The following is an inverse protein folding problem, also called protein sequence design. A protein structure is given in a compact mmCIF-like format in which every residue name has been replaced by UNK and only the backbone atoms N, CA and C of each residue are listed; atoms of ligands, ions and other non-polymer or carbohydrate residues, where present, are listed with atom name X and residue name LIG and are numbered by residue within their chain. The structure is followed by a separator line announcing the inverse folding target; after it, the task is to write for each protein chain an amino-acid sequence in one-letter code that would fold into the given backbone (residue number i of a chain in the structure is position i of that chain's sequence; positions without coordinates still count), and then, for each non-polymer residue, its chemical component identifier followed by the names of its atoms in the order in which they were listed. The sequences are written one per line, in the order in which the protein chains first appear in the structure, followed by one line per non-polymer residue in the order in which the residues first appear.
data_IF_545186038402
#
_entry.id   IF_545186038402
#
_cell.length_a   1.000
_cell.length_b   1.000
_cell.length_c   1.000
_cell.angle_alpha   90.00
_cell.angle_beta   90.00
_cell.angle_gamma   90.00
#
_symmetry.space_group_name_H-M   'P 1'
#
loop_
_entity.id
_entity.type
_entity.pdbx_description
1 polymer ?
#
# COMPACT_ATOMS: atom_id res chain seq x y z
N UNK A 1 -24.17 -18.53 18.01
CA UNK A 1 -23.05 -17.56 18.10
C UNK A 1 -23.16 -16.51 17.77
N UNK A 2 -23.90 -15.27 18.02
CA UNK A 2 -23.39 -14.04 17.24
C UNK A 2 -22.14 -13.86 18.08
N UNK A 3 -21.16 -12.94 16.56
CA UNK A 3 -19.72 -12.97 16.79
C UNK A 3 -19.69 -11.71 17.45
N UNK A 4 -18.59 -11.45 18.27
CA UNK A 4 -18.37 -10.47 18.96
C UNK A 4 -18.54 -9.28 18.07
N UNK A 5 -18.92 -8.15 17.99
CA UNK A 5 -19.02 -7.13 17.37
C UNK A 5 -17.77 -6.14 17.84
N UNK A 6 -16.77 -5.86 16.89
CA UNK A 6 -15.60 -5.13 17.10
C UNK A 6 -16.22 -4.18 16.80
N UNK A 7 -15.72 -3.05 17.67
CA UNK A 7 -15.91 -1.71 17.73
C UNK A 7 -14.82 -0.79 17.81
N UNK A 8 -14.29 -0.74 16.87
CA UNK A 8 -12.48 0.14 16.35
C UNK A 8 -12.79 1.54 16.59
N UNK A 9 -14.26 1.97 16.76
CA UNK A 9 -13.73 3.54 16.83
C UNK A 9 -14.32 3.47 15.09
N UNK A 10 -14.43 3.02 14.04
CA UNK A 10 -14.69 3.36 13.07
C UNK A 10 -13.05 3.60 12.10
N UNK A 11 -12.12 2.89 12.67
CA UNK A 11 -10.65 1.88 12.41
C UNK A 11 -11.08 0.73 11.84
N UNK A 12 -9.57 0.50 11.40
CA UNK A 12 -9.35 -1.15 11.25
C UNK A 12 -7.76 -1.63 11.73
N UNK A 13 -7.97 -2.82 11.79
CA UNK A 13 -6.56 -3.26 12.68
C UNK A 13 -6.07 -3.74 11.26
N UNK A 14 -4.39 -3.07 11.64
CA UNK A 14 -3.22 -4.16 10.39
C UNK A 14 -2.40 -4.37 11.34
N UNK A 15 -1.87 -5.60 10.98
CA UNK A 15 -0.90 -6.16 11.40
C UNK A 15 0.57 -6.16 9.98
N UNK A 16 1.59 -5.91 10.95
CA UNK A 16 2.96 -6.10 9.88
C UNK A 16 3.05 -7.75 10.25
N UNK A 17 3.98 -8.29 9.24
CA UNK A 17 4.34 -9.84 9.30
C UNK A 17 5.98 -9.45 8.78
N UNK A 18 6.85 -10.14 8.99
CA UNK A 18 7.99 -10.69 8.05
C UNK A 18 8.18 -12.17 8.20
N UNK A 19 9.30 -12.94 7.79
CA UNK A 19 10.09 -13.95 7.63
C UNK A 19 10.20 -14.39 6.22
N UNK A 20 11.06 -15.29 5.88
CA UNK A 20 11.37 -16.32 4.84
C UNK A 20 10.20 -17.12 3.99
N UNK A 21 9.29 -17.66 4.98
CA UNK A 21 8.67 -18.65 4.53
C UNK A 21 7.60 -18.62 4.24
N UNK A 22 6.76 -17.49 4.34
CA UNK A 22 5.69 -17.11 4.44
C UNK A 22 5.18 -15.87 3.36
N UNK A 23 6.26 -15.07 3.68
CA UNK A 23 6.78 -13.90 3.54
C UNK A 23 6.28 -13.01 4.14
N UNK A 24 6.70 -11.39 4.39
CA UNK A 24 5.75 -10.30 5.62
C UNK A 24 5.15 -9.64 4.52
N UNK A 25 4.62 -8.35 4.74
CA UNK A 25 3.94 -7.37 4.71
C UNK A 25 2.80 -6.46 5.51
N UNK A 26 1.94 -5.88 4.57
CA UNK A 26 1.05 -5.42 5.68
C UNK A 26 -0.66 -6.39 5.65
N UNK A 27 -0.95 -6.64 6.40
CA UNK A 27 -2.55 -7.01 6.40
C UNK A 27 -3.67 -6.45 7.61
N UNK A 28 -4.34 -6.52 6.63
CA UNK A 28 -6.13 -5.80 7.10
C UNK A 28 -7.19 -6.69 7.62
N UNK A 29 -7.53 -6.03 8.75
CA UNK A 29 -8.57 -7.02 9.22
C UNK A 29 -9.80 -6.39 8.81
N UNK A 30 -10.60 -7.65 7.82
CA UNK A 30 -11.79 -7.42 7.28
C UNK A 30 -12.80 -8.33 7.30
N UNK A 31 -14.27 -8.20 7.97
CA UNK A 31 -14.87 -9.31 7.80
C UNK A 31 -14.17 -10.46 8.80
N UNK A 32 -13.90 -9.74 10.08
CA UNK A 32 -13.42 -10.79 10.57
C UNK A 32 -11.95 -11.98 10.21
N UNK A 33 -11.44 -11.88 8.64
CA UNK A 33 -10.55 -12.09 7.87
C UNK A 33 -9.54 -11.47 7.90
N UNK A 34 -7.74 -11.37 8.26
CA UNK A 34 -6.71 -10.79 7.81
C UNK A 34 -6.35 -10.91 6.35
N UNK A 35 -6.57 -9.89 5.74
CA UNK A 35 -6.56 -9.58 3.87
C UNK A 35 -4.65 -9.32 3.82
N UNK A 36 -3.87 -10.28 2.56
CA UNK A 36 -2.44 -9.47 2.78
C UNK A 36 -2.87 -8.10 1.57
N UNK A 37 -2.11 -7.00 2.55
CA UNK A 37 -2.10 -5.51 1.83
C UNK A 37 -0.99 -5.73 0.38
N UNK A 38 -0.03 -5.76 0.38
CA UNK A 38 1.59 -5.91 -0.02
C UNK A 38 2.44 -6.94 1.08
N UNK A 39 3.29 -7.35 -0.32
CA UNK A 39 4.68 -8.21 0.41
C UNK A 39 5.18 -7.66 0.66
N UNK A 40 5.83 -6.45 1.50
CA UNK A 40 7.13 -5.39 1.63
C UNK A 40 6.97 -6.03 3.18
N UNK A 41 7.84 -6.53 3.86
CA UNK A 41 8.13 -7.13 5.09
C UNK A 41 8.72 -5.85 6.11
N UNK A 42 7.42 -5.61 6.85
CA UNK A 42 7.65 -4.70 7.83
C UNK A 42 7.92 -5.27 9.40
N UNK A 43 8.51 -4.01 9.97
CA UNK A 43 8.84 -4.41 11.83
C UNK A 43 7.75 -3.46 12.38
N UNK A 44 8.41 -2.20 12.53
CA UNK A 44 7.58 -1.09 13.29
C UNK A 44 6.67 -0.41 12.66
N UNK A 45 5.66 0.07 13.09
CA UNK A 45 4.30 0.75 13.01
C UNK A 45 3.89 1.57 14.03
N UNK A 46 3.76 2.75 12.88
CA UNK A 46 3.11 3.97 13.85
C UNK A 46 1.96 4.50 12.99
N UNK A 47 0.80 5.25 13.63
CA UNK A 47 -0.13 6.07 13.30
C UNK A 47 -1.11 7.04 13.62
N UNK A 48 -1.43 7.90 13.02
CA UNK A 48 -2.07 9.40 13.48
C UNK A 48 -3.35 8.59 12.77
N UNK A 49 -4.33 9.84 13.02
CA UNK A 49 -5.31 9.69 12.19
C UNK A 49 -5.37 10.27 10.54
N UNK A 50 -4.29 10.59 9.92
CA UNK A 50 -3.98 11.33 8.63
C UNK A 50 -2.60 10.68 8.00
N UNK A 51 -1.72 9.90 9.12
CA UNK A 51 -0.50 9.18 8.00
C UNK A 51 -0.27 8.37 9.10
N UNK A 52 0.44 6.99 7.81
CA UNK A 52 0.72 5.71 8.44
C UNK A 52 2.19 5.94 8.18
N UNK A 53 3.47 5.05 8.95
CA UNK A 53 4.52 5.06 9.50
C UNK A 53 4.83 3.21 9.49
N UNK A 54 5.91 2.78 8.23
CA UNK A 54 6.17 1.89 8.54
C UNK A 54 7.68 1.81 8.12
N UNK A 55 8.64 0.67 9.30
CA UNK A 55 9.92 0.53 8.73
C UNK A 55 9.63 -0.58 7.86
N UNK A 56 10.36 -0.98 7.01
CA UNK A 56 10.61 -2.00 6.08
C UNK A 56 11.76 -2.76 6.54
N UNK A 57 11.68 -4.32 7.02
CA UNK A 57 12.17 -5.72 7.71
C UNK A 57 13.83 -5.71 6.33
N UNK A 58 14.72 -5.44 7.17
CA UNK A 58 16.04 -5.73 6.64
C UNK A 58 16.58 -7.13 7.65
N UNK A 59 16.62 -8.18 6.51
CA UNK A 59 17.12 -9.37 6.65
C UNK A 59 18.33 -9.66 7.23
N UNK A 60 18.68 -10.62 8.25
CA UNK A 60 20.03 -10.42 9.04
C UNK A 60 20.86 -9.53 10.00
N UNK A 61 21.96 -9.51 10.03
CA UNK A 61 23.21 -8.77 10.93
C UNK A 61 23.48 -7.34 9.09
N UNK A 62 22.59 -7.52 8.32
CA UNK A 62 22.84 -6.23 7.33
C UNK A 62 22.78 -4.98 8.35
N UNK A 63 23.74 -4.01 8.17
CA UNK A 63 23.57 -3.02 8.77
C UNK A 63 23.66 -1.95 7.92
N UNK A 64 23.39 -2.05 6.77
CA UNK A 64 23.24 -1.17 5.36
C UNK A 64 22.17 0.49 5.69
N UNK A 65 21.82 0.54 6.67
CA UNK A 65 20.14 1.20 7.04
C UNK A 65 19.43 0.74 7.14
N UNK A 66 17.94 1.30 7.05
CA UNK A 66 17.28 1.02 7.49
C UNK A 66 16.07 2.00 5.95
N UNK A 67 14.75 1.06 5.66
CA UNK A 67 13.92 2.22 4.76
C UNK A 67 12.40 2.39 5.16
N UNK A 68 12.16 3.64 5.80
CA UNK A 68 10.68 4.53 5.89
C UNK A 68 10.06 4.82 4.95
N UNK A 69 8.45 4.24 5.12
CA UNK A 69 7.70 4.55 4.16
C UNK A 69 7.10 5.32 5.07
N UNK A 70 6.10 6.62 4.20
CA UNK A 70 5.00 7.64 5.16
C UNK A 70 3.97 7.52 3.80
N UNK A 71 2.70 7.28 4.45
CA UNK A 71 1.18 7.34 4.27
C UNK A 71 0.40 8.23 4.33
N UNK A 72 -0.11 8.95 3.72
CA UNK A 72 -1.40 9.79 3.62
C UNK A 72 -2.59 8.74 3.11
N UNK A 73 -3.60 9.59 2.96
CA UNK A 73 -4.97 9.17 2.27
C UNK A 73 -4.65 8.81 0.86
N UNK A 74 -3.57 9.02 0.10
CA UNK A 74 -3.57 8.63 -1.37
C UNK A 74 -2.69 8.46 -1.56
N UNK A 75 -1.32 7.65 -0.87
CA UNK A 75 -1.09 6.71 -1.25
C UNK A 75 0.91 6.90 -0.47
N UNK A 76 1.94 6.76 -0.61
CA UNK A 76 3.20 6.94 -0.50
C UNK A 76 3.22 8.59 -0.53
N UNK A 77 3.52 9.16 0.53
CA UNK A 77 3.46 10.42 0.85
C UNK A 77 5.17 10.76 0.70
N UNK A 78 5.49 9.55 1.30
CA UNK A 78 7.43 9.77 1.44
C UNK A 78 7.95 8.76 1.38
N UNK A 79 9.33 8.42 1.10
CA UNK A 79 9.96 7.44 1.16
C UNK A 79 11.70 8.10 1.50
N UNK A 80 11.88 7.67 2.54
CA UNK A 80 13.15 7.65 3.42
C UNK A 80 14.11 6.32 3.53
N UNK A 81 15.65 6.58 2.81
CA UNK A 81 16.79 5.80 3.29
C UNK A 81 17.64 6.23 4.59
N UNK A 82 17.01 5.49 5.28
CA UNK A 82 17.97 5.51 6.68
C UNK A 82 19.39 4.93 6.88
N UNK A 83 20.55 5.45 6.61
CA UNK A 83 21.92 5.43 6.45
C UNK A 83 22.62 4.95 7.45
N UNK A 84 22.30 5.67 8.14
CA UNK A 84 22.97 5.21 9.85
C UNK A 84 22.42 4.74 10.87
N UNK A 85 20.96 3.91 10.64
CA UNK A 85 20.23 3.81 11.67
C UNK A 85 19.88 2.59 11.09
N UNK A 86 20.32 1.12 11.21
CA UNK A 86 19.94 -0.42 11.08
C UNK A 86 19.19 -0.87 12.19
N UNK A 87 18.36 -1.80 12.05
CA UNK A 87 17.66 -2.57 12.50
C UNK A 87 17.03 -2.40 13.60
N UNK A 88 16.13 -1.18 12.87
CA UNK A 88 15.01 -0.68 13.54
C UNK A 88 14.02 -1.47 14.07
N UNK A 89 13.67 -1.79 15.72
CA UNK A 89 12.67 -2.62 15.69
C UNK A 89 11.02 -1.31 15.75
N UNK A 90 11.28 -0.55 16.39
CA UNK A 90 9.76 0.14 16.84
C UNK A 90 10.22 1.67 16.29
N UNK A 91 9.25 2.77 16.03
CA UNK A 91 9.00 4.10 15.72
C UNK A 91 8.16 4.77 16.15
N UNK A 92 8.13 5.92 16.52
CA UNK A 92 7.03 6.83 17.16
C UNK A 92 7.07 8.31 16.36
N UNK A 93 6.53 9.08 16.35
CA UNK A 93 6.33 10.36 15.86
C UNK A 93 5.77 11.47 16.91
N UNK A 94 6.05 12.42 17.30
CA UNK A 94 6.08 13.17 18.24
C UNK A 94 5.17 14.80 17.84
N UNK A 95 4.89 14.66 16.44
CA UNK A 95 4.18 16.02 15.99
C UNK A 95 5.48 16.54 15.07
N UNK A 96 6.90 16.10 15.09
CA UNK A 96 7.55 16.83 14.90
C UNK A 96 8.96 16.06 14.09
N UNK A 97 9.31 15.16 15.22
CA UNK A 97 10.54 14.25 14.65
C UNK A 97 10.19 12.89 14.41
N UNK A 98 10.51 12.04 14.10
CA UNK A 98 10.47 10.52 14.03
C UNK A 98 11.66 9.90 14.97
N UNK A 99 11.35 8.71 16.15
CA UNK A 99 11.83 8.57 16.77
C UNK A 99 12.15 7.08 16.63
N UNK A 100 13.23 6.58 16.46
CA UNK A 100 13.21 4.82 16.37
C UNK A 100 13.93 4.53 16.77
N UNK A 101 14.07 3.51 17.36
CA UNK A 101 14.37 2.31 18.34
C UNK A 101 15.63 1.54 17.51
N UNK A 102 16.70 1.53 17.75
CA UNK A 102 17.77 0.89 16.97
C UNK A 102 18.69 -0.57 17.67
N UNK A 103 18.06 -1.12 17.47
CA UNK A 103 18.49 -2.35 18.23
C UNK A 103 19.88 -3.10 18.11
N UNK A 104 20.60 -2.81 17.00
CA UNK A 104 21.43 -3.02 17.01
C UNK A 104 22.74 -2.55 17.77
N UNK A 105 22.62 -0.95 17.61
CA UNK A 105 23.47 -0.22 18.14
C UNK A 105 22.73 0.32 19.62
N UNK A 106 21.58 -0.86 20.15
CA UNK A 106 21.09 -0.07 21.65
C UNK A 106 20.55 1.64 21.78
N UNK A 107 20.53 1.92 20.42
CA UNK A 107 20.48 3.56 20.82
C UNK A 107 18.88 3.54 20.34
N UNK A 108 18.37 4.40 21.04
CA UNK A 108 17.06 5.71 20.76
C UNK A 108 17.28 6.57 19.70
N UNK A 109 16.94 7.19 18.50
CA UNK A 109 17.38 7.96 17.32
C UNK A 109 16.67 8.67 17.31
N UNK A 110 16.35 10.06 17.46
CA UNK A 110 15.66 10.77 16.77
C UNK A 110 15.45 11.40 15.20
N UNK A 111 14.77 11.11 14.17
CA UNK A 111 15.09 11.63 12.94
C UNK A 111 14.57 12.71 12.51
N UNK A 112 15.11 13.83 11.63
CA UNK A 112 14.49 14.99 10.96
C UNK A 112 13.39 14.11 9.76
N UNK A 113 12.95 15.31 9.10
CA UNK A 113 11.95 15.05 8.01
C UNK A 113 12.87 14.94 6.67
N UNK A 114 13.95 14.45 6.75
CA UNK A 114 14.74 13.98 5.46
C UNK A 114 15.16 12.43 5.97
N UNK A 115 15.47 11.84 7.33
CA UNK A 115 15.34 11.09 7.43
C UNK A 115 17.04 11.20 7.51
N UNK A 116 17.45 12.21 8.40
CA UNK A 116 19.24 12.54 8.83
C UNK A 116 18.85 11.99 10.48
N UNK A 117 19.95 11.88 11.27
CA UNK A 117 19.96 11.86 12.69
C UNK A 117 20.17 13.39 13.05
N UNK A 118 19.18 13.59 14.26
CA UNK A 118 19.77 14.37 15.03
C UNK A 118 20.48 14.32 16.12
N UNK A 119 19.72 13.50 16.99
CA UNK A 119 20.23 13.19 18.29
C UNK A 119 20.06 11.81 18.61
N UNK A 120 20.23 10.94 19.48
CA UNK A 120 20.37 9.70 20.30
C UNK A 120 20.52 9.72 21.73
N UNK A 121 20.07 8.54 22.10
CA UNK A 121 20.79 7.64 23.72
C UNK A 121 20.67 7.00 23.53
N UNK A 122 21.62 6.10 24.23
CA UNK A 122 22.23 5.00 24.03
C UNK A 122 22.00 4.68 25.33
N UNK A 123 21.70 2.98 25.36
CA UNK A 123 21.98 2.69 26.89
C UNK A 123 23.10 1.37 27.00
N UNK A 124 24.07 1.84 26.64
CA UNK A 124 25.31 0.88 26.30
C UNK A 124 26.51 1.13 25.57
N UNK A 125 27.51 0.24 25.70
CA UNK A 125 28.60 -0.54 24.87
C UNK A 125 28.25 -1.71 24.21
N UNK A 126 28.57 -1.96 22.94
CA UNK A 126 28.34 -3.18 22.39
C UNK A 126 26.93 -2.63 21.11
N UNK A 127 26.88 -4.27 20.37
CA UNK A 127 25.98 -4.04 19.58
C UNK A 127 25.00 -5.49 20.04
N UNK A 128 23.29 -4.67 19.93
CA UNK A 128 22.63 -5.88 19.99
C UNK A 128 22.57 -6.44 21.77
N UNK A 129 23.41 -5.58 22.32
CA UNK A 129 23.64 -6.06 24.17
C UNK A 129 22.22 -6.00 24.83
N UNK A 130 21.67 -4.87 25.06
CA UNK A 130 20.63 -5.21 25.81
C UNK A 130 19.33 -5.60 24.87
N UNK A 131 19.49 -5.49 23.57
CA UNK A 131 18.21 -5.58 22.66
C UNK A 131 16.99 -4.49 23.13
N UNK A 132 17.29 -3.47 22.83
CA UNK A 132 16.17 -2.74 22.90
C UNK A 132 15.26 -2.87 21.77
N UNK A 133 13.62 -2.85 21.95
CA UNK A 133 12.94 -3.78 21.51
C UNK A 133 11.36 -2.67 20.67
N UNK A 134 10.95 -2.17 21.73
CA UNK A 134 9.79 -1.13 21.45
C UNK A 134 9.61 -0.24 22.07
N UNK A 135 9.22 0.94 21.75
CA UNK A 135 9.03 2.30 22.46
C UNK A 135 7.16 2.37 22.84
N UNK A 136 7.15 3.06 23.77
CA UNK A 136 6.05 3.85 23.99
C UNK A 136 5.90 5.35 24.28
N UNK A 137 5.57 6.45 23.25
CA UNK A 137 5.73 7.98 23.48
C UNK A 137 4.19 8.06 24.38
N UNK A 138 4.47 8.41 25.33
CA UNK A 138 2.88 8.86 26.12
C UNK A 138 3.41 10.08 26.32
N UNK A 139 2.26 10.87 26.77
CA UNK A 139 2.14 12.99 27.13
C UNK A 139 4.01 13.30 27.26
N UNK A 140 4.46 13.01 25.79
CA UNK A 140 5.59 13.23 25.74
C UNK A 140 6.94 12.79 26.25
N UNK A 141 6.77 11.61 27.25
CA UNK A 141 7.70 10.67 27.93
C UNK A 141 7.91 9.68 26.66
N UNK A 142 9.06 9.16 26.81
CA UNK A 142 9.28 7.93 26.13
C UNK A 142 9.93 7.13 27.38
N UNK A 143 9.22 5.75 26.57
CA UNK A 143 10.27 4.61 27.36
C UNK A 143 9.89 3.62 26.60
N UNK A 144 11.05 2.71 26.82
CA UNK A 144 11.29 1.36 25.77
C UNK A 144 11.75 0.49 26.55
N UNK A 145 11.28 -0.47 25.96
CA UNK A 145 11.71 -2.29 26.62
C UNK A 145 12.89 -2.47 25.99
N UNK A 146 13.53 -3.31 26.92
CA UNK A 146 14.88 -3.96 26.24
C UNK A 146 14.93 -5.66 27.42
N UNK A 147 15.58 -6.56 26.58
CA UNK A 147 15.31 -7.78 26.78
C UNK A 147 16.82 -7.67 28.47
N UNK A 148 17.47 -7.12 28.41
CA UNK A 148 18.03 -7.07 29.75
C UNK A 148 19.30 -5.82 29.37
N UNK A 149 20.50 -5.59 30.90
CA UNK A 149 21.20 -5.02 31.12
C UNK A 149 23.08 -5.54 30.53
N UNK A 150 22.54 -6.36 29.20
CA UNK A 150 23.65 -7.44 29.51
C UNK A 150 25.29 -6.39 28.64
N UNK A 151 26.37 -7.05 28.76
CA UNK A 151 27.53 -6.11 28.45
C UNK A 151 27.66 -7.07 27.28
N UNK A 152 27.61 -8.43 27.05
CA UNK A 152 28.09 -8.90 25.59
C UNK A 152 26.95 -9.13 24.52
N UNK A 153 27.77 -9.03 23.46
CA UNK A 153 26.64 -9.29 21.88
C UNK A 153 25.89 -9.83 22.42
N UNK A 154 24.69 -9.85 21.77
CA UNK A 154 23.56 -10.95 22.05
C UNK A 154 23.37 -12.12 23.19
N UNK A 155 23.87 -11.08 24.68
CA UNK A 155 23.95 -11.61 26.11
C UNK A 155 22.78 -12.17 26.31
N UNK A 156 21.56 -11.86 25.69
CA UNK A 156 20.07 -12.39 25.79
C UNK A 156 19.78 -13.95 25.26
N UNK A 157 20.85 -14.10 24.16
CA UNK A 157 20.34 -15.37 23.51
C UNK A 157 21.14 -16.73 24.75
N UNK A 158 21.67 -16.66 25.54
CA UNK A 158 22.24 -17.41 26.60
C UNK A 158 20.95 -17.90 27.31
N UNK A 159 19.02 -17.66 27.26
CA UNK A 159 17.98 -18.03 27.93
C UNK A 159 18.03 -17.76 29.35
N UNK A 160 18.58 -16.16 29.62
CA UNK A 160 18.68 -15.80 31.06
C UNK A 160 17.08 -15.35 31.44
N UNK A 161 16.44 -15.33 32.34
CA UNK A 161 15.33 -15.39 32.47
C UNK A 161 14.89 -13.93 33.95
N UNK A 162 14.08 -13.12 33.56
CA UNK A 162 13.72 -12.32 34.49
C UNK A 162 14.69 -11.11 34.42
N UNK A 163 15.28 -10.90 33.25
CA UNK A 163 16.50 -9.80 33.27
C UNK A 163 15.48 -8.42 32.31
N UNK A 164 14.32 -9.18 31.71
CA UNK A 164 13.62 -7.85 30.46
C UNK A 164 12.83 -6.56 31.55
N UNK A 165 13.18 -5.60 31.05
CA UNK A 165 12.72 -4.66 31.50
C UNK A 165 12.33 -2.92 30.73
N UNK A 166 11.60 -2.65 31.47
CA UNK A 166 11.23 -1.29 30.54
C UNK A 166 11.53 0.02 31.50
N UNK A 167 12.50 1.22 30.88
CA UNK A 167 13.02 2.46 31.41
C UNK A 167 11.98 3.39 30.82
N UNK A 168 12.04 4.63 31.54
CA UNK A 168 11.72 5.89 31.19
C UNK A 168 13.12 6.11 30.56
N UNK A 169 12.81 6.69 29.33
CA UNK A 169 14.35 7.51 28.87
C UNK A 169 14.57 9.20 29.73
N UNK A 170 13.97 9.55 29.94
CA UNK A 170 14.13 10.98 30.70
C UNK A 170 14.17 10.87 32.00
N UNK A 171 13.75 10.24 32.53
CA UNK A 171 14.26 10.11 34.29
C UNK A 171 15.19 8.67 34.33
N UNK A 172 15.85 8.04 33.67
CA UNK A 172 16.39 7.26 33.58
C UNK A 172 16.60 6.28 34.66
N UNK A 173 15.14 6.02 34.51
CA UNK A 173 14.69 5.16 35.83
C UNK A 173 14.13 3.31 35.12
N UNK A 174 14.23 2.26 35.67
CA UNK A 174 13.34 1.22 35.43
C UNK A 174 12.11 1.35 36.08
N UNK A 175 11.27 1.77 34.96
CA UNK A 175 9.81 1.14 35.61
C UNK A 175 9.13 0.13 35.55
N UNK A 176 9.80 -0.76 34.93
CA UNK A 176 8.92 -2.13 35.00
C UNK A 176 10.49 -2.73 35.01
N UNK A 177 10.17 -4.50 35.95
CA UNK A 177 11.39 -5.55 35.68
C UNK A 177 10.87 -6.76 35.67
N UNK A 178 11.38 -7.64 35.53
CA UNK A 178 10.92 -8.76 35.65
C UNK A 178 10.34 -9.86 34.13
N UNK A 179 10.76 -8.74 33.46
CA UNK A 179 10.05 -9.82 32.28
C UNK A 179 11.06 -10.74 31.30
N UNK A 180 10.40 -11.26 30.21
CA UNK A 180 11.13 -11.91 29.53
C UNK A 180 11.02 -11.64 28.02
N UNK A 181 11.75 -11.44 27.31
CA UNK A 181 11.94 -10.76 25.99
C UNK A 181 11.10 -9.59 25.78
N UNK A 182 10.61 -8.96 26.68
CA UNK A 182 9.53 -7.56 26.43
C UNK A 182 9.44 -6.78 25.05
N UNK A 183 7.96 -7.03 24.25
CA UNK A 183 7.93 -5.83 23.72
C UNK A 183 6.63 -5.21 23.66
N UNK A 184 6.38 -4.14 22.77
CA UNK A 184 5.22 -3.41 22.70
C UNK A 184 4.48 -3.41 24.57
N UNK A 185 5.57 -2.30 24.72
CA UNK A 185 4.72 -1.76 25.81
C UNK A 185 3.62 -0.87 25.83
N UNK A 186 2.20 -0.35 26.53
CA UNK A 186 1.43 0.16 25.90
C UNK A 186 0.87 0.61 27.65
N UNK A 187 0.20 1.91 27.44
CA UNK A 187 -0.90 2.51 28.58
C UNK A 187 -2.18 2.27 28.10
N UNK A 188 -2.75 1.85 29.63
CA UNK A 188 -4.11 2.12 29.51
C UNK A 188 -4.95 2.00 31.05
N UNK A 189 -5.36 3.12 31.58
CA UNK A 189 -6.18 3.79 32.34
C UNK A 189 -5.15 3.58 33.83
N UNK A 190 -3.98 4.03 33.67
CA UNK A 190 -2.91 3.78 34.37
C UNK A 190 -2.24 2.77 34.40
N UNK A 191 -2.55 1.62 33.75
CA UNK A 191 -1.77 0.25 33.78
C UNK A 191 -1.41 0.01 32.61
N UNK A 192 0.23 -0.20 33.55
CA UNK A 192 1.19 -0.86 32.04
C UNK A 192 0.67 -2.46 30.88
N UNK A 193 0.60 -2.64 30.57
CA UNK A 193 0.10 -3.91 29.31
C UNK A 193 1.94 -3.91 27.95
N UNK A 194 2.36 -5.01 28.63
CA UNK A 194 3.48 -5.73 28.00
C UNK A 194 3.15 -6.71 27.56
N UNK A 195 3.69 -6.88 26.24
CA UNK A 195 4.01 -8.45 25.22
C UNK A 195 5.38 -9.71 26.05
N UNK A 196 4.78 -10.27 26.85
CA UNK A 196 6.29 -11.06 27.85
C UNK A 196 6.67 -12.24 26.71
N UNK A 197 7.54 -11.82 25.81
CA UNK A 197 7.49 -12.51 24.64
C UNK A 197 7.71 -14.26 24.70
N UNK A 198 9.00 -14.22 25.11
CA UNK A 198 9.42 -15.95 25.67
C UNK A 198 8.66 -16.33 26.91
N UNK A 199 7.60 -15.70 27.53
CA UNK A 199 6.53 -16.72 28.42
C UNK A 199 5.45 -17.01 27.19
N UNK A 200 5.21 -15.93 26.39
CA UNK A 200 4.21 -16.43 25.32
C UNK A 200 2.80 -15.69 26.88
N UNK A 201 2.87 -14.60 26.96
CA UNK A 201 2.06 -14.18 27.68
C UNK A 201 1.87 -12.43 27.69
N UNK A 202 0.75 -12.43 27.50
CA UNK A 202 0.29 -10.95 27.90
C UNK A 202 0.42 -10.52 29.68
N UNK A 203 0.71 -9.39 29.68
CA UNK A 203 1.28 -8.89 31.57
C UNK A 203 0.77 -7.60 31.29
N UNK A 204 0.08 -7.56 32.92
CA UNK A 204 -0.11 -6.35 33.30
C UNK A 204 0.07 -5.95 34.47
N UNK A 205 0.47 -4.12 34.73
CA UNK A 205 1.01 -3.83 35.65
C UNK A 205 0.28 -2.62 36.69
N UNK A 206 -0.24 -3.01 37.66
CA UNK A 206 -0.26 -1.58 38.67
C UNK A 206 0.37 -0.44 38.26
N UNK A 207 1.30 -0.46 38.08
CA UNK A 207 1.96 1.23 37.82
C UNK A 207 3.40 0.76 37.79
N UNK A 208 4.53 1.94 37.76
CA UNK A 208 5.79 1.22 37.99
C UNK A 208 6.42 0.70 39.07
N UNK A 209 7.27 -0.08 39.44
CA UNK A 209 7.98 -0.70 40.27
C UNK A 209 7.34 -2.07 41.13
N UNK A 210 5.51 -1.87 40.14
CA UNK A 210 4.94 -3.13 40.89
C UNK A 210 5.40 -4.07 40.39
N UNK A 211 4.83 -5.33 40.96
CA UNK A 211 5.02 -6.57 40.22
C UNK A 211 3.74 -7.09 39.56
N UNK A 212 3.59 -8.15 38.85
CA UNK A 212 2.56 -8.57 37.33
C UNK A 212 1.13 -8.39 38.60
N UNK A 213 0.34 -8.17 38.07
CA UNK A 213 -1.46 -7.79 38.56
C UNK A 213 -1.73 -9.22 37.86
N UNK A 214 -1.94 -8.75 36.75
CA UNK A 214 -2.92 -10.22 35.87
C UNK A 214 -1.49 -10.52 35.13
N UNK A 215 -2.20 -11.82 34.54
CA UNK A 215 -1.22 -12.96 33.15
C UNK A 215 -2.25 -13.19 32.45
N UNK A 216 -2.43 -13.27 31.06
CA UNK A 216 -2.92 -14.03 30.02
C UNK A 216 -2.02 -14.96 29.40
N UNK A 217 -2.38 -16.16 29.32
CA UNK A 217 -1.45 -17.13 28.46
C UNK A 217 -1.99 -17.00 26.81
N UNK A 218 -1.16 -17.17 26.08
CA UNK A 218 -1.07 -16.88 24.44
C UNK A 218 -0.17 -18.28 23.66
N UNK A 219 -0.48 -18.36 22.45
CA UNK A 219 -0.36 -19.91 21.91
C UNK A 219 0.94 -19.34 21.29
N UNK A 220 1.79 -18.32 21.29
CA UNK A 220 3.37 -18.17 19.93
C UNK A 220 3.67 -17.14 20.75
N UNK A 221 5.00 -16.59 20.42
CA UNK A 221 5.75 -15.68 20.80
C UNK A 221 4.58 -14.56 20.71
N UNK A 222 4.82 -13.82 21.78
CA UNK A 222 3.76 -12.44 21.59
C UNK A 222 4.64 -11.14 21.12
N UNK A 223 3.97 -10.52 20.25
CA UNK A 223 4.63 -9.08 19.24
C UNK A 223 3.25 -8.41 18.75
N UNK A 224 3.17 -6.96 18.72
CA UNK A 224 2.22 -6.49 18.43
C UNK A 224 1.17 -6.26 19.31
N UNK A 225 0.96 -4.81 19.95
CA UNK A 225 -0.24 -4.70 20.91
C UNK A 225 -0.77 -3.60 20.26
N UNK A 226 -2.22 -3.54 19.81
CA UNK A 226 -3.09 -2.55 19.75
C UNK A 226 -4.39 -2.70 21.08
N UNK A 227 -5.12 -1.76 21.03
CA UNK A 227 -6.02 -1.60 21.90
C UNK A 227 -7.17 -0.45 21.29
N UNK A 228 -8.53 -0.98 21.52
CA UNK A 228 -9.31 -0.29 20.46
C UNK A 228 -10.69 -0.07 22.21
N UNK A 229 -11.37 0.64 22.87
CA UNK A 229 -11.80 0.22 23.68
C UNK A 229 -11.50 -0.31 24.97
N UNK A 230 -12.14 -1.60 25.07
CA UNK A 230 -11.86 -2.83 25.79
C UNK A 230 -11.62 -4.12 25.31
N UNK A 231 -11.06 -3.78 23.93
CA UNK A 231 -10.48 -4.92 23.43
C UNK A 231 -8.87 -4.79 23.17
N UNK A 232 -8.18 -5.71 23.48
CA UNK A 232 -6.84 -5.81 23.43
C UNK A 232 -6.63 -7.09 22.04
N UNK A 233 -5.65 -6.37 21.53
CA UNK A 233 -5.39 -7.52 20.16
C UNK A 233 -3.85 -7.76 20.50
N UNK A 234 -3.41 -9.01 20.67
CA UNK A 234 -1.77 -9.51 20.55
C UNK A 234 -1.73 -10.37 19.91
N UNK A 235 -0.47 -10.12 18.94
CA UNK A 235 0.07 -10.71 17.61
C UNK A 235 0.66 -11.63 18.46
N UNK A 236 0.08 -13.17 17.91
CA UNK A 236 1.34 -14.25 18.41
C UNK A 236 2.10 -15.24 17.11
N UNK A 237 3.15 -15.09 17.74
CA UNK A 237 4.17 -15.43 16.34
C UNK A 237 4.20 -16.71 16.13
N UNK A 238 4.15 -17.53 15.27
CA UNK A 238 5.09 -19.91 15.52
C UNK A 238 6.16 -19.43 16.14
N UNK A 239 6.27 -20.55 17.14
CA UNK A 239 7.90 -20.81 17.72
C UNK A 239 9.05 -21.19 16.42
N UNK A 240 9.53 -20.06 16.54
CA UNK A 240 11.21 -20.95 15.70
C UNK A 240 11.57 -22.67 15.86
N UNK A 241 11.22 -23.44 15.11
CA UNK A 241 11.65 -24.68 15.32
C UNK A 241 10.70 -25.71 15.92
N UNK A 242 9.50 -25.34 16.12
CA UNK A 242 8.62 -26.55 16.25
C UNK A 242 8.36 -27.30 15.01
N UNK A 243 8.53 -28.82 15.00
CA UNK A 243 8.18 -29.79 14.15
C UNK A 243 7.82 -29.69 12.65
N UNK A 244 7.44 -29.30 11.31
CA UNK A 244 6.45 -29.45 10.71
C UNK A 244 6.20 -30.66 10.26
N UNK A 245 4.51 -30.81 10.36
CA UNK A 245 4.09 -31.68 9.79
C UNK A 245 3.76 -31.37 8.27
N UNK A 246 4.12 -31.85 7.34
CA UNK A 246 3.13 -31.76 6.14
C UNK A 246 1.94 -32.08 6.20
N UNK A 247 1.33 -30.67 5.77
CA UNK A 247 -0.40 -30.46 6.03
C UNK A 247 -0.83 -29.27 7.21
N UNK A 248 -0.05 -28.83 7.98
CA UNK A 248 -0.23 -27.27 8.55
C UNK A 248 -0.30 -26.24 8.05
N UNK A 249 -1.33 -25.70 8.32
CA UNK A 249 -1.16 -24.00 7.65
C UNK A 249 -0.94 -23.16 9.01
N UNK A 250 0.06 -23.50 9.66
CA UNK A 250 0.43 -23.53 10.66
C UNK A 250 1.14 -22.08 10.62
N UNK A 251 0.06 -20.61 10.44
CA UNK A 251 0.04 -19.42 10.34
C UNK A 251 0.12 -18.74 11.68
N UNK A 252 0.57 -17.54 11.89
CA UNK A 252 0.65 -16.44 13.23
C UNK A 252 -0.69 -15.88 13.45
N UNK A 253 -1.25 -15.83 14.33
CA UNK A 253 -2.98 -15.34 14.88
C UNK A 253 -2.50 -14.06 15.72
N UNK A 254 -3.86 -12.92 15.75
CA UNK A 254 -3.93 -11.96 16.54
C UNK A 254 -5.18 -12.56 17.53
N UNK A 255 -4.72 -12.46 18.78
CA UNK A 255 -5.56 -12.99 20.00
C UNK A 255 -6.30 -11.62 20.44
N UNK A 256 -7.58 -11.49 20.06
CA UNK A 256 -8.50 -10.49 20.91
C UNK A 256 -8.69 -11.40 22.51
N UNK A 257 -7.92 -9.91 23.41
CA UNK A 257 -8.31 -10.43 25.10
C UNK A 257 -9.32 -8.88 25.31
N UNK A 258 -10.38 -9.79 26.06
CA UNK A 258 -10.79 -8.44 26.25
C UNK A 258 -10.39 -7.84 28.08
N UNK A 259 -10.05 -6.65 27.91
CA UNK A 259 -9.51 -5.59 28.85
C UNK A 259 -10.06 -6.13 30.27
N UNK A 260 -11.18 -5.98 30.63
CA UNK A 260 -11.90 -6.63 31.57
C UNK A 260 -11.68 -7.75 32.81
N UNK A 261 -11.87 -8.75 31.83
CA UNK A 261 -12.06 -10.05 32.42
C UNK A 261 -10.44 -10.83 31.84
N UNK A 262 -9.87 -10.10 31.01
CA UNK A 262 -8.51 -10.50 31.02
C UNK A 262 -8.39 -11.91 30.02
N UNK A 263 -9.42 -12.17 29.57
CA UNK A 263 -9.73 -13.76 28.96
C UNK A 263 -9.12 -13.21 27.42
N UNK A 264 -9.04 -14.39 26.53
CA UNK A 264 -8.87 -14.15 25.47
C UNK A 264 -10.21 -14.84 24.76
N UNK A 265 -10.89 -14.00 23.98
CA UNK A 265 -12.25 -13.84 23.17
C UNK A 265 -12.36 -14.72 22.10
N UNK A 266 -11.34 -14.14 21.18
CA UNK A 266 -11.38 -14.75 19.95
C UNK A 266 -9.69 -14.96 19.43
N UNK A 267 -9.30 -15.48 18.08
CA UNK A 267 -8.50 -15.13 17.29
C UNK A 267 -8.55 -15.07 16.14
N UNK A 268 -7.68 -14.38 15.18
CA UNK A 268 -8.14 -13.96 13.64
C UNK A 268 -6.67 -15.21 13.31
N UNK A 269 -6.40 -15.67 11.73
CA UNK A 269 -5.51 -16.17 11.39
C UNK A 269 -4.91 -15.14 10.69
N UNK A 270 -3.84 -15.15 10.72
CA UNK A 270 -2.94 -14.00 9.59
C UNK A 270 -2.34 -15.20 8.11
N UNK A 271 -2.13 -14.51 6.88
CA UNK A 271 -1.54 -15.71 5.97
C UNK A 271 -0.23 -15.00 6.28
N UNK A 272 0.77 -15.02 7.37
CA UNK A 272 2.21 -15.12 7.34
C UNK A 272 2.12 -16.00 8.33
N UNK A 273 3.65 -16.12 8.92
CA UNK A 273 4.17 -16.96 9.90
C UNK A 273 4.52 -16.24 11.34
N UNK A 274 5.42 -14.99 10.98
CA UNK A 274 5.38 -14.26 11.91
C UNK A 274 4.86 -12.71 11.72
N UNK A 275 4.22 -12.23 12.86
CA UNK A 275 3.56 -11.06 12.91
C UNK A 275 4.63 -10.37 13.97
N UNK A 276 4.85 -8.73 13.40
CA UNK A 276 5.53 -8.00 14.20
C UNK A 276 4.94 -7.07 15.50
N UNK A 277 4.59 -6.09 14.11
CA UNK A 277 3.53 -5.26 15.28
C UNK A 277 1.86 -5.22 14.76
N UNK A 278 1.35 -4.02 15.42
CA UNK A 278 -0.49 -4.28 15.28
C UNK A 278 -0.48 -2.12 15.44
N UNK A 279 -1.43 -2.10 14.18
CA UNK A 279 -1.81 -0.64 14.50
C UNK A 279 -3.28 -0.49 14.17
N UNK A 280 -3.96 0.50 14.91
CA UNK A 280 -5.11 0.92 14.54
C UNK A 280 -5.02 2.23 13.20
N UNK A 281 -5.71 2.09 12.26
CA UNK A 281 -5.04 2.63 10.99
C UNK A 281 -7.01 3.60 10.24
N UNK A 282 -6.94 4.83 10.16
CA UNK A 282 -7.98 5.05 9.55
C UNK A 282 -8.55 5.03 8.49
N UNK A 283 -9.27 4.12 7.77
CA UNK A 283 -10.05 4.04 6.82
C UNK A 283 -9.56 4.87 5.30
N UNK A 284 -9.20 6.26 5.48
CA UNK A 284 -8.64 6.70 4.68
C UNK A 284 -7.84 6.30 4.25
N UNK A 285 -6.42 6.24 5.81
CA UNK A 285 -5.06 6.26 5.60
C UNK A 285 -5.30 4.47 4.70
N UNK A 286 -6.06 3.82 5.49
CA UNK A 286 -6.29 2.38 4.70
C UNK A 286 -6.26 2.55 3.21
N UNK A 287 -7.04 3.17 2.62
CA UNK A 287 -6.56 3.95 1.35
C UNK A 287 -5.27 3.94 0.49
N UNK A 288 -4.73 4.74 0.75
CA UNK A 288 -3.58 5.39 0.63
C UNK A 288 -2.63 3.72 0.80
N UNK A 289 -2.90 3.25 1.96
CA UNK A 289 -2.03 1.91 2.03
C UNK A 289 -2.04 1.32 0.78
N UNK A 290 -2.76 0.99 0.15
CA UNK A 290 -3.57 0.21 -0.79
C UNK A 290 -3.22 0.74 -2.58
N UNK A 291 -2.91 1.90 -2.34
CA UNK A 291 -2.58 2.93 -3.57
C UNK A 291 -1.17 2.69 -3.63
N UNK A 292 -0.30 3.01 -2.28
CA UNK A 292 0.92 2.78 -2.76
C UNK A 292 1.50 3.88 -3.37
N UNK A 293 2.55 3.43 -4.18
CA UNK A 293 3.14 4.27 -5.35
C UNK A 293 2.37 4.81 -6.31
N UNK A 294 0.67 4.35 -6.38
CA UNK A 294 -0.26 4.18 -7.74
C UNK A 294 -0.96 5.14 -7.21
N UNK A 295 0.03 6.53 -6.81
CA UNK A 295 -1.28 7.86 -7.28
C UNK A 295 -1.47 8.97 -8.16
N UNK A 296 -1.09 8.56 -9.39
CA UNK A 296 -1.51 8.87 -10.99
C UNK A 296 -2.04 7.79 -11.35
N UNK A 297 -3.33 8.54 -11.41
CA UNK A 297 -4.48 7.52 -12.28
C UNK A 297 -3.95 6.50 -13.86
N UNK A 298 -3.34 6.96 -14.65
CA UNK A 298 -2.64 7.04 -15.76
C UNK A 298 -1.40 5.98 -15.42
N UNK A 299 -0.38 6.18 -14.62
CA UNK A 299 0.41 5.21 -14.47
C UNK A 299 0.14 3.51 -13.18
N UNK A 300 -0.98 4.16 -12.90
CA UNK A 300 -2.07 2.31 -11.93
C UNK A 300 -2.96 1.55 -12.91
N UNK A 301 -3.31 2.53 -14.21
CA UNK A 301 -3.70 1.77 -15.35
C UNK A 301 -2.93 1.15 -15.89
N UNK A 302 -1.63 1.57 -16.45
CA UNK A 302 -0.46 1.28 -17.01
C UNK A 302 0.08 -0.06 -16.35
N UNK A 303 0.46 0.05 -15.08
CA UNK A 303 0.77 -1.23 -14.09
C UNK A 303 -0.47 -1.94 -14.04
N UNK A 304 -1.66 -2.13 -14.12
CA UNK A 304 -2.73 -3.07 -13.71
C UNK A 304 -2.98 -3.78 -15.67
N UNK A 305 -2.77 -3.12 -16.11
CA UNK A 305 -3.01 -3.45 -17.71
C UNK A 305 -1.78 -4.11 -18.33
N UNK A 306 -0.31 -4.01 -17.37
CA UNK A 306 1.04 -5.13 -17.47
C UNK A 306 0.68 -6.20 -16.37
N UNK A 307 0.20 -6.10 -15.74
CA UNK A 307 -0.05 -6.65 -14.37
C UNK A 307 -1.04 -7.96 -14.63
N UNK A 308 -2.19 -7.95 -15.98
CA UNK A 308 -3.08 -8.41 -16.16
C UNK A 308 -2.27 -9.16 -17.26
N UNK A 309 -1.37 -8.87 -18.32
CA UNK A 309 -1.07 -9.54 -19.35
C UNK A 309 0.04 -10.37 -18.84
N UNK A 310 0.83 -10.10 -17.52
CA UNK A 310 1.67 -11.25 -17.21
C UNK A 310 1.15 -12.54 -16.67
N UNK A 311 -0.13 -12.16 -15.72
CA UNK A 311 -1.06 -13.50 -15.53
C UNK A 311 -1.60 -14.70 -17.11
N UNK A 312 -1.35 -14.03 -17.94
CA UNK A 312 -2.00 -14.62 -19.15
C UNK A 312 -0.98 -15.44 -20.39
N UNK A 313 0.11 -15.44 -19.42
CA UNK A 313 1.07 -16.23 -19.69
C UNK A 313 1.77 -16.00 -21.34
N UNK A 314 0.82 -15.13 -22.41
CA UNK A 314 1.32 -15.22 -23.52
C UNK A 314 2.70 -13.78 -23.76
N UNK A 315 3.42 -13.49 -24.70
CA UNK A 315 3.93 -11.97 -24.68
C UNK A 315 2.79 -11.58 -25.91
N UNK A 316 2.07 -10.72 -26.28
CA UNK A 316 2.03 -10.27 -27.07
C UNK A 316 3.09 -9.42 -27.65
N UNK A 317 3.42 -9.00 -28.70
CA UNK A 317 5.19 -8.32 -28.58
C UNK A 317 4.37 -6.65 -28.56
N UNK A 318 4.81 -5.81 -27.56
CA UNK A 318 4.29 -5.33 -26.78
C UNK A 318 4.52 -3.90 -27.37
N UNK A 319 4.40 -3.29 -28.15
CA UNK A 319 4.60 -1.82 -29.39
C UNK A 319 3.53 -1.34 -28.73
N UNK A 320 3.19 -0.75 -27.45
CA UNK A 320 1.95 0.35 -26.99
C UNK A 320 2.79 1.67 -27.44
N UNK A 321 2.25 2.82 -28.13
CA UNK A 321 2.91 4.03 -27.83
C UNK A 321 4.00 3.53 -28.93
N UNK A 322 4.52 2.82 -29.67
CA UNK A 322 5.56 2.49 -30.62
C UNK A 322 5.07 2.82 -32.13
N UNK A 323 5.52 3.09 -33.14
CA UNK A 323 4.66 3.29 -34.45
C UNK A 323 4.38 2.20 -35.25
N UNK A 324 3.44 2.03 -35.14
CA UNK A 324 2.56 1.10 -35.83
C UNK A 324 2.36 1.24 -37.32
N UNK A 325 2.80 -0.32 -37.70
CA UNK A 325 3.03 -0.93 -38.97
C UNK A 325 1.81 -0.27 -39.70
N UNK A 326 1.49 -0.30 -40.97
CA UNK A 326 0.32 -0.71 -41.22
C UNK A 326 -0.62 -1.48 -41.39
N UNK A 327 -0.27 -3.04 -41.41
CA UNK A 327 -0.83 -3.96 -40.71
C UNK A 327 -1.42 -3.98 -40.10
N UNK A 328 -1.20 -3.35 -38.29
CA UNK A 328 -1.78 -3.32 -36.87
C UNK A 328 -2.41 -2.35 -37.26
N UNK A 329 -2.60 -0.72 -38.11
CA UNK A 329 -3.97 0.11 -38.09
C UNK A 329 -4.93 -0.52 -39.02
N UNK A 330 -5.81 -1.52 -38.14
CA UNK A 330 -7.25 -2.18 -39.07
C UNK A 330 -7.99 -2.05 -37.57
N UNK A 331 -9.35 -1.20 -37.87
CA UNK A 331 -9.88 -1.27 -36.54
C UNK A 331 -11.38 -1.22 -37.55
N UNK A 332 -12.57 -1.35 -36.94
CA UNK A 332 -13.80 -1.23 -37.31
C UNK A 332 -14.14 0.06 -36.10
N UNK A 333 -14.87 0.99 -36.83
CA UNK A 333 -15.32 2.00 -35.79
C UNK A 333 -17.35 2.22 -36.35
N UNK A 334 -18.04 2.56 -35.53
CA UNK A 334 -19.17 2.88 -35.33
C UNK A 334 -20.17 3.66 -34.50
N UNK A 335 -20.97 4.39 -35.03
CA UNK A 335 -21.60 5.76 -33.92
C UNK A 335 -22.86 6.09 -34.69
N UNK A 336 -23.70 6.67 -33.63
CA UNK A 336 -25.25 7.58 -34.17
C UNK A 336 -25.01 8.41 -34.95
N UNK A 337 -24.97 9.02 -36.10
CA UNK A 337 -24.12 10.34 -35.98
C UNK A 337 -25.91 11.14 -36.87
N UNK A 338 -25.89 11.79 -36.32
CA UNK A 338 -27.33 13.04 -36.92
C UNK A 338 -26.96 13.19 -37.87
N UNK A 339 -27.74 13.20 -38.57
CA UNK A 339 -27.53 13.34 -40.21
C UNK A 339 -28.42 15.13 -40.43
N UNK A 340 -28.36 15.58 -39.17
CA UNK A 340 -28.36 17.04 -39.37
C UNK A 340 -28.09 18.13 -37.96
N UNK A 341 -27.26 19.10 -37.89
CA UNK A 341 -26.94 19.49 -37.06
C UNK A 341 -26.61 21.29 -37.46
N UNK A 342 -26.54 22.57 -36.68
CA UNK A 342 -26.39 23.41 -36.78
C UNK A 342 -24.82 23.58 -36.75
N UNK A 343 -24.54 25.10 -37.70
CA UNK A 343 -23.11 24.94 -37.69
C UNK A 343 -22.40 25.39 -36.43
N UNK A 344 -21.32 25.32 -36.37
CA UNK A 344 -20.88 25.50 -35.07
C UNK A 344 -20.62 24.94 -33.78
N UNK A 345 -21.81 24.08 -33.98
CA UNK A 345 -22.32 23.14 -32.55
C UNK A 345 -21.33 22.07 -32.36
N UNK A 346 -21.37 21.70 -30.87
CA UNK A 346 -20.64 20.52 -30.05
C UNK A 346 -21.14 19.75 -30.07
N UNK A 347 -20.91 17.95 -30.35
CA UNK A 347 -21.87 17.10 -30.16
C UNK A 347 -21.09 16.12 -29.30
N UNK A 348 -21.20 15.28 -28.81
CA UNK A 348 -21.21 14.28 -27.82
C UNK A 348 -21.28 12.92 -29.18
N UNK A 349 -20.22 12.19 -29.70
CA UNK A 349 -20.69 10.69 -30.54
C UNK A 349 -20.71 9.64 -29.54
N UNK A 350 -21.29 8.95 -28.99
CA UNK A 350 -20.71 7.26 -28.41
C UNK A 350 -20.56 6.77 -29.27
N UNK A 351 -19.55 6.41 -29.52
CA UNK A 351 -18.66 5.79 -30.65
C UNK A 351 -18.34 3.73 -29.84
N UNK A 352 -18.28 2.72 -31.09
CA UNK A 352 -17.65 1.52 -29.93
C UNK A 352 -16.32 1.48 -31.42
N UNK A 353 -15.35 1.37 -30.97
CA UNK A 353 -13.92 0.87 -31.59
C UNK A 353 -13.95 -0.63 -31.52
N UNK A 354 -13.81 -1.72 -32.44
CA UNK A 354 -12.91 -2.52 -32.59
C UNK A 354 -11.75 -2.52 -33.08
N UNK A 355 -10.69 -3.07 -31.98
CA UNK A 355 -9.40 -3.40 -33.04
C UNK A 355 -9.52 -4.87 -33.93
N UNK A 356 -8.76 -5.09 -35.16
CA UNK A 356 -9.01 -6.10 -35.95
C UNK A 356 -7.60 -6.28 -36.18
N UNK A 357 -6.66 -5.39 -36.07
CA UNK A 357 -5.39 -5.74 -36.04
C UNK A 357 -4.44 -6.18 -35.00
N UNK A 358 -3.38 -6.82 -35.33
CA UNK A 358 -2.06 -7.58 -34.37
C UNK A 358 -1.86 -7.17 -32.81
N UNK A 359 -1.39 -6.00 -33.08
CA UNK A 359 -1.12 -4.90 -32.32
C UNK A 359 -1.79 -4.12 -30.82
N UNK A 360 -1.64 -3.93 -29.96
CA UNK A 360 -2.85 -3.34 -29.02
C UNK A 360 -2.50 -1.87 -29.44
N UNK A 361 -4.02 -1.38 -29.35
CA UNK A 361 -4.12 0.38 -29.80
C UNK A 361 -4.32 0.99 -28.24
N UNK A 362 -3.80 2.27 -27.98
CA UNK A 362 -3.43 3.27 -26.47
C UNK A 362 -3.03 4.42 -26.85
N UNK A 363 -4.04 5.24 -26.01
CA UNK A 363 -3.50 6.61 -25.84
C UNK A 363 -2.14 6.51 -24.70
N UNK A 364 -0.71 6.22 -25.46
CA UNK A 364 0.25 5.79 -24.48
C UNK A 364 1.66 6.71 -25.52
N UNK A 365 2.38 7.32 -25.05
CA UNK A 365 3.60 7.82 -25.66
C UNK A 365 5.27 6.63 -25.81
N UNK A 366 5.57 7.14 -26.44
CA UNK A 366 6.03 8.37 -27.65
C UNK A 366 4.90 8.82 -28.24
N UNK A 367 4.32 7.86 -29.62
CA UNK A 367 3.13 7.80 -30.07
C UNK A 367 1.55 7.46 -29.99
N UNK A 368 0.51 8.72 -29.26
CA UNK A 368 -0.08 8.09 -28.49
C UNK A 368 -1.25 7.99 -29.84
N UNK A 369 -2.32 6.62 -29.87
CA UNK A 369 -3.22 6.84 -30.39
C UNK A 369 -4.77 6.92 -30.24
N UNK A 370 -5.28 7.94 -30.76
CA UNK A 370 -6.10 9.03 -30.40
C UNK A 370 -7.62 8.43 -31.25
N UNK A 371 -8.89 8.86 -30.79
CA UNK A 371 -10.13 8.81 -31.44
C UNK A 371 -9.82 10.38 -32.06
N UNK A 372 -10.01 10.41 -33.72
CA UNK A 372 -10.31 11.95 -34.33
C UNK A 372 -10.99 12.27 -35.07
N UNK A 373 -11.68 13.06 -35.96
CA UNK A 373 -12.37 13.14 -36.91
C UNK A 373 -11.80 14.35 -38.32
N UNK A 374 -12.47 14.52 -39.64
CA UNK A 374 -12.65 15.20 -40.85
C UNK A 374 -13.87 15.77 -41.54
N UNK A 375 -13.93 16.89 -41.36
CA UNK A 375 -14.95 17.13 -42.04
C UNK A 375 -14.79 17.82 -43.36
N UNK A 376 -15.19 16.53 -44.32
CA UNK A 376 -15.44 17.01 -46.16
C UNK A 376 -16.35 17.46 -46.49
N UNK A 377 -16.58 18.79 -47.73
CA UNK A 377 -17.28 18.96 -48.65
C UNK A 377 -18.02 17.58 -49.45
N UNK A 378 -19.32 17.16 -49.33
CA UNK A 378 -20.01 16.66 -49.47
C UNK A 378 -19.99 16.22 -50.83
N UNK A 379 -19.82 17.11 -51.90
CA UNK A 379 -20.26 17.27 -53.53
C UNK A 379 -18.46 17.66 -54.45
N UNK A 380 -17.19 17.59 -53.47
CA UNK A 380 -16.19 17.97 -53.83
C UNK A 380 -15.09 16.93 -53.27
N UNK A 381 -15.53 16.60 -52.15
CA UNK A 381 -14.61 15.66 -51.28
C UNK A 381 -13.61 16.74 -50.63
N UNK A 382 -13.70 17.96 -50.62
CA UNK A 382 -12.43 18.88 -49.94
C UNK A 382 -12.68 18.80 -48.64
N UNK A 383 -11.53 18.52 -47.90
CA UNK A 383 -11.30 18.83 -46.44
C UNK A 383 -11.35 20.04 -46.07
N UNK A 384 -12.59 20.35 -45.51
CA UNK A 384 -12.23 21.77 -44.63
C UNK A 384 -11.69 21.40 -43.23
N UNK A 385 -12.15 20.75 -42.67
CA UNK A 385 -11.38 20.61 -41.28
C UNK A 385 -10.83 19.41 -41.10
N UNK A 386 -9.06 19.33 -41.44
CA UNK A 386 -8.12 18.31 -41.45
C UNK A 386 -8.06 17.47 -39.95
N UNK A 387 -8.11 18.42 -39.06
CA UNK A 387 -7.16 17.99 -38.12
C UNK A 387 -8.44 18.25 -36.36
N UNK A 388 -9.39 17.42 -36.48
CA UNK A 388 -10.51 17.22 -35.66
C UNK A 388 -10.12 17.16 -34.05
N UNK A 389 -10.62 17.49 -33.00
CA UNK A 389 -10.52 17.05 -31.54
C UNK A 389 -9.57 15.85 -31.06
N UNK A 390 -9.12 15.69 -30.73
CA UNK A 390 -8.33 14.16 -29.97
C UNK A 390 -8.95 14.23 -28.92
N UNK A 391 -9.49 12.96 -28.76
CA UNK A 391 -10.11 11.61 -27.64
C UNK A 391 -9.27 10.84 -27.44
N UNK A 392 -9.06 10.75 -26.00
CA UNK A 392 -7.60 9.54 -25.72
C UNK A 392 -9.00 8.64 -25.65
N UNK A 393 -8.53 7.18 -25.90
CA UNK A 393 -8.87 6.14 -25.69
C UNK A 393 -8.70 5.19 -24.28
N UNK A 394 -10.23 5.44 -23.75
CA UNK A 394 -10.44 5.28 -22.51
C UNK A 394 -9.87 3.72 -21.73
N UNK A 395 -9.04 2.98 -22.34
CA UNK A 395 -8.11 1.72 -21.74
C UNK A 395 -7.90 1.08 -23.62
N UNK A 396 -6.87 0.64 -23.38
CA UNK A 396 -5.96 -0.08 -24.24
C UNK A 396 -6.85 -1.21 -24.59
N UNK A 397 -6.68 -1.59 -26.22
CA UNK A 397 -7.79 -1.99 -27.15
C UNK A 397 -6.51 -3.08 -27.45
N UNK A 398 -6.64 -4.35 -27.04
CA UNK A 398 -5.94 -5.55 -27.04
C UNK A 398 -6.50 -5.75 -28.99
N UNK A 399 -5.87 -6.94 -29.32
CA UNK A 399 -6.11 -7.46 -30.47
C UNK A 399 -7.23 -8.24 -30.82
N UNK A 400 -8.26 -7.88 -31.31
CA UNK A 400 -9.53 -8.81 -31.30
C UNK A 400 -10.42 -8.19 -30.29
N UNK A 401 -10.33 -6.95 -29.35
CA UNK A 401 -10.58 -6.19 -28.32
C UNK A 401 -11.91 -5.16 -29.17
N UNK A 402 -12.54 -4.58 -27.95
CA UNK A 402 -13.18 -3.52 -28.74
C UNK A 402 -13.80 -2.74 -26.83
N UNK A 403 -13.68 -1.72 -27.44
CA UNK A 403 -14.18 -0.73 -26.05
C UNK A 403 -14.81 0.50 -26.74
N UNK A 404 -15.63 1.27 -26.13
CA UNK A 404 -16.41 2.52 -26.21
C UNK A 404 -15.58 4.07 -25.66
N UNK A 405 -15.89 5.05 -26.44
CA UNK A 405 -15.74 6.21 -26.24
C UNK A 405 -16.54 7.14 -26.26
N UNK A 406 -16.87 8.29 -25.69
CA UNK A 406 -17.54 9.23 -26.11
C UNK A 406 -16.50 10.40 -26.71
N UNK A 407 -16.98 10.68 -27.94
CA UNK A 407 -15.91 11.82 -28.91
C UNK A 407 -16.90 13.47 -29.17
N UNK A 408 -16.38 14.04 -28.86
CA UNK A 408 -16.92 15.29 -28.77
C UNK A 408 -16.39 15.85 -30.59
N UNK A 409 -17.24 16.04 -31.35
CA UNK A 409 -17.20 16.24 -32.67
C UNK A 409 -17.92 17.91 -32.84
N UNK A 410 -16.75 18.74 -33.37
CA UNK A 410 -17.35 20.37 -33.73
C UNK A 410 -17.41 20.09 -35.47
N UNK A 411 -18.88 20.87 -35.40
CA UNK A 411 -19.11 21.07 -36.41
C UNK A 411 -18.72 22.23 -37.64
N UNK A 412 -18.08 22.34 -38.72
CA UNK A 412 -18.14 23.28 -39.27
C UNK A 412 -18.80 24.62 -39.25
N UNK A 413 -18.31 26.16 -39.10
CA UNK A 413 -18.93 27.02 -39.33
C UNK A 413 -20.27 27.26 -40.51
N UNK A 414 -19.89 27.32 -41.50
CA UNK A 414 -20.22 27.43 -42.95
C UNK A 414 -21.57 26.53 -43.04
N UNK A 415 -22.32 26.66 -43.35
CA UNK A 415 -23.99 25.30 -44.13
C UNK A 415 -23.62 25.09 -45.22
N UNK A 416 -24.06 24.01 -45.02
CA UNK A 416 -24.01 23.00 -46.76
C UNK A 416 -23.89 21.45 -46.01
N UNK A 417 -23.87 20.67 -47.29
CA UNK A 417 -24.15 19.20 -46.57
C UNK A 417 -22.33 18.50 -47.15
N UNK A 418 -21.81 17.97 -45.72
CA UNK A 418 -20.63 17.77 -45.56
C UNK A 418 -20.58 16.04 -44.84
N UNK A 419 -19.21 15.33 -45.11
CA UNK A 419 -19.63 14.20 -45.01
C UNK A 419 -18.49 14.17 -43.63
N UNK A 420 -18.70 13.79 -42.48
CA UNK A 420 -17.85 13.36 -40.98
C UNK A 420 -17.16 12.17 -41.45
N UNK A 421 -15.53 11.99 -41.68
CA UNK A 421 -15.05 11.09 -41.27
C UNK A 421 -14.67 11.21 -39.63
N UNK A 422 -14.67 9.82 -39.46
CA UNK A 422 -14.73 9.36 -37.97
C UNK A 422 -13.74 8.07 -37.89
N UNK A 423 -12.15 8.42 -37.16
CA UNK A 423 -11.26 7.31 -37.68
C UNK A 423 -10.36 7.39 -36.16
N UNK A 424 -9.23 6.71 -36.32
CA UNK A 424 -8.11 6.64 -35.36
C UNK A 424 -7.13 7.67 -35.90
N UNK A 425 -6.70 8.13 -35.16
CA UNK A 425 -4.70 8.88 -35.28
C UNK A 425 -3.94 8.28 -34.84
N UNK A 426 -2.62 7.85 -35.29
CA UNK A 426 -1.31 7.55 -34.25
C UNK A 426 -0.33 8.95 -34.24
N UNK A 427 -0.26 9.67 -33.24
CA UNK A 427 0.50 11.19 -33.61
C UNK A 427 2.01 10.93 -33.90
N UNK A 428 2.21 11.84 -35.09
CA UNK A 428 3.33 11.67 -35.49
C UNK A 428 3.49 10.68 -36.55
N UNK A 429 2.83 9.25 -36.93
CA UNK A 429 2.81 8.38 -37.47
C UNK A 429 1.59 8.86 -38.67
N UNK A 430 0.15 8.44 -38.62
CA UNK A 430 -0.49 7.99 -39.86
C UNK A 430 -2.37 8.58 -38.99
N UNK A 431 -2.87 8.72 -40.10
CA UNK A 431 -4.45 8.43 -39.84
C UNK A 431 -4.31 7.33 -40.12
N UNK A 432 -5.73 6.53 -39.48
CA UNK A 432 -5.67 4.77 -40.02
C UNK A 432 -6.60 4.87 -41.49
N UNK A 433 -7.51 5.73 -41.45
CA UNK A 433 -8.12 5.76 -42.72
C UNK A 433 -7.15 5.92 -44.41
N UNK A 434 -6.07 6.71 -44.17
CA UNK A 434 -5.19 6.82 -45.13
C UNK A 434 -4.49 5.84 -45.28
N UNK A 435 -4.39 4.57 -44.71
CA UNK A 435 -3.66 3.54 -44.32
C UNK A 435 -4.40 2.68 -45.50
N UNK A 436 -5.71 2.86 -44.87
CA UNK A 436 -7.44 1.92 -45.34
C UNK A 436 -8.73 2.70 -45.00
N UNK A 437 -9.22 2.86 -45.99
CA UNK A 437 -10.45 3.80 -46.12
C UNK A 437 -11.51 3.25 -45.39
N UNK A 438 -11.25 2.22 -44.89
CA UNK A 438 -12.52 0.94 -44.14
C UNK A 438 -12.36 1.01 -42.71
N UNK A 439 -11.00 1.53 -42.22
CA UNK A 439 -10.85 2.47 -40.81
C UNK A 439 -11.31 3.51 -40.43
N UNK A 440 -12.81 3.50 -41.12
CA UNK A 440 -13.10 5.08 -40.73
C UNK A 440 -14.78 5.03 -40.78
N UNK A 441 -15.85 5.59 -40.15
CA UNK A 441 -16.91 5.95 -40.20
C UNK A 441 -17.11 6.84 -40.86
N UNK A 442 -17.83 7.20 -42.41
CA UNK A 442 -18.48 7.82 -42.93
C UNK A 442 -19.56 8.25 -43.13
N UNK A 443 -19.86 9.59 -42.61
CA UNK A 443 -21.70 9.90 -42.62
C UNK A 443 -22.03 11.08 -43.22
N UNK A 444 -22.95 11.40 -43.82
CA UNK A 444 -23.61 12.35 -44.42
C UNK A 444 -24.22 13.20 -43.57
N UNK A 445 -23.74 14.63 -43.32
CA UNK A 445 -24.53 15.72 -42.25
C UNK A 445 -24.95 16.82 -43.15
N UNK A 446 -26.38 17.01 -42.82
CA UNK A 446 -26.29 18.88 -43.23
C UNK A 446 -26.43 19.65 -42.21
N UNK A 447 -25.55 20.40 -42.23
CA UNK A 447 -25.55 21.69 -41.42
C UNK A 447 -26.35 23.08 -41.93
N UNK A 448 -27.50 23.19 -41.66
CA UNK A 448 -28.52 24.06 -41.34
C UNK A 448 -28.50 25.01 -40.34
N UNK A 449 -28.67 26.09 -40.96
CA UNK A 449 -28.80 27.40 -40.01
C UNK A 449 -30.57 27.33 -39.46
N UNK A 450 -30.53 26.90 -38.07
CA UNK A 450 -32.04 26.39 -37.92
C UNK A 450 -32.58 28.14 -37.45
#
# INVERSE_FOLDING_TARGET
MDRHSLDLAGRTLVASGFGAETGGGLFELVDGEFHRIDALSSMGLFSTPELFFRVLYVPGQDRSGAELLVYDERGVQRYCRLDNVSQIHDIAWDGRQLIAVATDTNEVVWLNADGSRDRSWSAGRGHDAWHLNNLLLENGRIFVSAFGKFEKDRGWDAGATGHGLVIDLAARETVLTGLNCPHNPRLRNDRWLVCNSAECTLVEFNGPGTAVARRVELRGWTRGLAIAGDDIFVGESMKRGAGRSFGDRNNATVALVDYNSFEVIERYNLPCSEVYDLALVSPAVIHGIRTGFRTNPYRAQEHEEYALLRSVGSRPELCAGQRLDAKNCRIAISADVPARLAPSVSITLRCEISNNGDAVLATAPPYPVNVSYQWLRAASGECVVADGVRTPLTKAILPQGRTQCEVSVHAPEAPGDYTLLLTLVQEQVAWFHEIDPQNALRADVALITV
#
